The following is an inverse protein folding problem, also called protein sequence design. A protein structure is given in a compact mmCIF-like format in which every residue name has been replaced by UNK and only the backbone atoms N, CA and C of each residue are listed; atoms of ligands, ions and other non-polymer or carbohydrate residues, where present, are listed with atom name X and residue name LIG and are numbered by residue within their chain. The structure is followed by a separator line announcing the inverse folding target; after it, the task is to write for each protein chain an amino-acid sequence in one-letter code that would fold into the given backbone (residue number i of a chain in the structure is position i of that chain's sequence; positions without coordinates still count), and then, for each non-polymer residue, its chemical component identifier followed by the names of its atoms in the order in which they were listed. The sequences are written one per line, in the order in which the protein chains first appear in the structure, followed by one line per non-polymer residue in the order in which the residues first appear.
data_IF_582155076976
#
_entry.id   IF_582155076976
#
_cell.length_a   1.000
_cell.length_b   1.000
_cell.length_c   1.000
_cell.angle_alpha   90.00
_cell.angle_beta   90.00
_cell.angle_gamma   90.00
#
_symmetry.space_group_name_H-M   'P 1'
#
loop_
_entity.id
_entity.type
_entity.pdbx_description
1 polymer ?
#
# COMPACT_ATOMS: atom_id res chain seq x y z
N UNK A 1 -21.73 9.41 8.00
CA UNK A 1 -22.88 9.86 8.58
C UNK A 1 -22.76 11.01 9.84
N UNK A 2 -23.16 12.43 9.73
CA UNK A 2 -22.48 13.20 10.71
C UNK A 2 -23.13 12.60 12.08
N UNK A 3 -22.72 12.64 13.32
CA UNK A 3 -22.84 12.52 14.71
C UNK A 3 -24.29 12.79 14.99
N UNK A 4 -25.05 11.62 15.94
CA UNK A 4 -26.37 12.40 16.19
C UNK A 4 -27.22 13.45 17.06
N UNK A 5 -25.98 13.86 18.38
CA UNK A 5 -26.03 15.16 18.93
C UNK A 5 -26.43 14.12 20.02
N UNK A 6 -26.73 12.81 20.65
CA UNK A 6 -27.12 11.93 21.56
C UNK A 6 -25.82 11.99 22.60
N UNK A 7 -26.04 11.81 23.82
CA UNK A 7 -24.74 11.62 24.84
C UNK A 7 -24.39 9.82 24.62
N UNK A 8 -25.27 9.22 24.00
CA UNK A 8 -24.69 7.78 24.44
C UNK A 8 -25.57 6.96 23.02
N UNK A 9 -25.03 5.88 22.61
CA UNK A 9 -25.16 5.28 21.00
C UNK A 9 -24.31 5.55 19.84
N UNK A 10 -24.57 4.48 18.75
CA UNK A 10 -23.71 4.44 17.89
C UNK A 10 -23.14 5.68 17.46
N UNK A 11 -24.01 6.74 16.94
CA UNK A 11 -23.23 7.75 16.15
C UNK A 11 -23.39 9.47 17.24
N UNK A 12 -23.03 9.21 18.62
CA UNK A 12 -23.09 10.23 19.71
C UNK A 12 -22.19 11.13 20.11
N UNK A 13 -22.15 12.31 20.46
CA UNK A 13 -21.54 13.17 20.36
C UNK A 13 -21.69 14.24 19.38
N UNK A 14 -21.38 15.31 19.61
CA UNK A 14 -21.59 16.83 18.92
C UNK A 14 -21.78 16.41 17.85
N UNK A 15 -22.37 17.04 16.80
CA UNK A 15 -22.95 17.04 15.26
C UNK A 15 -21.80 18.52 14.46
N UNK A 16 -20.71 17.65 14.02
CA UNK A 16 -19.37 18.37 13.21
C UNK A 16 -19.45 18.00 12.31
N UNK A 17 -19.32 18.74 11.31
CA UNK A 17 -18.82 18.73 9.76
C UNK A 17 -16.99 17.82 9.45
N UNK A 18 -17.29 16.69 9.60
CA UNK A 18 -15.60 15.95 9.46
C UNK A 18 -15.15 16.69 8.12
N UNK A 19 -14.18 17.19 7.95
CA UNK A 19 -13.00 17.60 7.03
C UNK A 19 -12.86 16.70 6.18
N UNK A 20 -12.49 16.52 4.69
CA UNK A 20 -12.50 15.07 4.19
C UNK A 20 -11.10 15.14 4.01
N UNK A 21 -9.75 15.04 4.06
CA UNK A 21 -8.50 14.72 3.57
C UNK A 21 -8.40 14.43 2.49
N UNK A 22 -7.48 14.79 1.36
CA UNK A 22 -7.23 14.39 0.27
C UNK A 22 -6.19 13.47 0.16
N UNK A 23 -6.69 12.04 -0.43
CA UNK A 23 -5.68 10.56 -0.48
C UNK A 23 -4.48 11.43 -1.10
N UNK A 24 -3.44 11.16 -0.17
CA UNK A 24 -2.00 11.60 -0.99
C UNK A 24 -1.03 10.74 -1.24
N UNK A 25 -2.21 9.63 -2.18
CA UNK A 25 -1.84 8.84 -2.98
C UNK A 25 -1.02 9.45 -4.52
N UNK A 26 -1.37 10.10 -4.84
CA UNK A 26 -0.61 10.35 -6.06
C UNK A 26 1.13 10.91 -5.83
N UNK A 27 1.28 11.79 -4.50
CA UNK A 27 2.37 12.32 -4.39
C UNK A 27 3.25 10.72 -3.95
N UNK A 28 2.64 10.22 -3.30
CA UNK A 28 3.33 8.48 -2.84
C UNK A 28 4.01 8.07 -3.98
N UNK A 29 3.48 7.70 -4.93
CA UNK A 29 3.58 7.40 -6.36
C UNK A 29 4.95 7.70 -7.05
N UNK A 30 5.02 9.07 -7.22
CA UNK A 30 5.97 9.61 -8.12
C UNK A 30 7.48 10.11 -7.06
N UNK A 31 7.50 10.12 -6.03
CA UNK A 31 8.24 9.38 -5.48
C UNK A 31 9.08 8.65 -5.23
N UNK A 32 8.33 7.77 -4.86
CA UNK A 32 9.02 5.86 -5.48
C UNK A 32 9.67 5.75 -7.06
N UNK A 33 8.81 6.14 -7.89
CA UNK A 33 9.52 6.45 -8.85
C UNK A 33 11.03 6.89 -9.33
N UNK A 34 10.36 8.00 -8.28
CA UNK A 34 11.99 8.88 -8.48
C UNK A 34 13.19 8.40 -7.65
N UNK A 35 12.91 8.08 -6.06
CA UNK A 35 14.06 7.56 -5.37
C UNK A 35 14.21 6.03 -5.88
N UNK A 36 13.37 5.52 -6.00
CA UNK A 36 13.39 4.14 -6.56
C UNK A 36 13.03 3.17 -4.99
N UNK A 37 13.63 2.13 -4.96
CA UNK A 37 13.60 0.86 -3.84
C UNK A 37 14.70 1.13 -2.57
N UNK A 38 14.46 0.96 -1.41
CA UNK A 38 15.80 0.96 -0.55
C UNK A 38 16.68 -0.72 -0.60
N UNK A 39 17.30 -0.55 -0.01
CA UNK A 39 18.45 -1.79 -0.05
C UNK A 39 17.96 -3.15 0.65
N UNK A 40 17.25 -3.27 1.50
CA UNK A 40 16.33 -3.85 1.79
C UNK A 40 15.23 -4.34 1.58
N UNK A 41 14.59 -3.48 0.43
CA UNK A 41 12.75 -3.66 -0.06
C UNK A 41 13.80 -4.91 -1.36
N UNK A 42 14.59 -4.21 -1.70
CA UNK A 42 15.14 -5.52 -2.98
C UNK A 42 15.72 -6.49 -2.54
N UNK A 43 16.08 -7.14 -1.23
CA UNK A 43 16.36 -7.96 -0.49
C UNK A 43 14.99 -8.70 -0.09
N UNK A 44 14.04 -7.84 -0.17
CA UNK A 44 12.81 -8.55 0.34
C UNK A 44 12.04 -9.41 -1.16
N UNK A 45 12.45 -8.40 -2.08
CA UNK A 45 12.14 -8.82 -3.47
C UNK A 45 12.59 -9.96 -4.43
N UNK A 46 13.96 -10.05 -3.83
CA UNK A 46 14.54 -10.89 -4.18
C UNK A 46 14.41 -12.16 -3.42
N UNK A 47 13.90 -12.42 -2.60
CA UNK A 47 13.52 -13.69 -1.77
C UNK A 47 11.99 -14.02 -2.16
N UNK A 48 11.49 -12.88 -2.30
CA UNK A 48 9.71 -13.43 -3.04
C UNK A 48 9.54 -14.06 -4.29
N UNK A 49 11.17 -13.46 -5.09
CA UNK A 49 10.81 -14.00 -6.53
C UNK A 49 11.54 -15.65 -6.32
N UNK A 50 11.94 -15.90 -5.50
CA UNK A 50 13.12 -17.34 -5.70
C UNK A 50 11.99 -18.27 -4.73
N UNK A 51 10.46 -17.75 -4.40
CA UNK A 51 9.90 -18.65 -3.40
C UNK A 51 10.09 -18.51 -2.06
N UNK A 52 11.13 -18.55 -1.59
CA UNK A 52 11.57 -18.08 0.46
C UNK A 52 10.76 -17.32 0.96
N UNK A 53 9.38 -17.56 1.05
CA UNK A 53 8.44 -16.54 1.90
C UNK A 53 8.58 -16.90 3.76
N UNK A 54 9.17 -17.72 4.03
CA UNK A 54 9.17 -17.79 5.59
C UNK A 54 10.56 -17.09 5.82
N UNK A 55 11.45 -16.65 4.88
CA UNK A 55 12.64 -15.74 5.34
C UNK A 55 12.19 -14.59 5.10
N UNK A 56 11.31 -14.16 3.72
CA UNK A 56 10.63 -12.79 3.73
C UNK A 56 9.50 -12.19 4.75
N UNK A 57 8.99 -13.61 4.84
CA UNK A 57 8.14 -13.41 6.54
C UNK A 57 8.74 -12.61 7.91
N UNK A 58 9.81 -12.76 8.06
CA UNK A 58 10.40 -11.89 9.41
C UNK A 58 9.91 -10.30 8.90
N UNK A 59 9.72 -9.81 8.14
CA UNK A 59 9.47 -8.61 7.40
C UNK A 59 8.14 -7.81 7.08
N UNK A 60 7.42 -8.95 7.73
CA UNK A 60 5.77 -9.11 7.29
C UNK A 60 5.06 -8.17 6.75
N UNK A 61 5.18 -6.51 7.46
CA UNK A 61 4.09 -5.22 6.73
C UNK A 61 4.84 -5.17 5.51
N UNK A 62 6.58 -5.05 5.17
CA UNK A 62 7.00 -4.78 4.00
C UNK A 62 6.94 -5.79 2.98
N UNK A 63 6.63 -6.78 3.36
CA UNK A 63 5.99 -8.22 2.71
C UNK A 63 5.06 -8.20 1.59
N UNK A 64 3.90 -7.41 1.99
CA UNK A 64 2.37 -7.61 1.51
C UNK A 64 2.96 -6.52 0.66
N UNK A 65 3.57 -5.34 1.05
CA UNK A 65 3.65 -3.86 -0.09
C UNK A 65 4.53 -4.38 -1.25
N UNK A 66 5.47 -5.35 -0.94
CA UNK A 66 6.54 -5.82 -2.04
C UNK A 66 6.11 -6.91 -3.23
N UNK A 67 5.28 -8.03 -2.47
CA UNK A 67 3.82 -8.89 -2.90
C UNK A 67 3.59 -8.04 -3.63
N UNK A 68 2.49 -6.93 -3.46
CA UNK A 68 1.65 -5.81 -4.33
C UNK A 68 2.52 -5.22 -5.74
N UNK A 69 3.47 -4.88 -5.34
CA UNK A 69 4.42 -4.22 -6.08
C UNK A 69 4.65 -5.14 -7.30
N UNK A 70 5.08 -6.41 -6.99
CA UNK A 70 5.95 -7.77 -7.71
C UNK A 70 4.60 -7.94 -8.48
N UNK A 71 3.46 -8.26 -7.95
CA UNK A 71 2.17 -8.26 -8.51
C UNK A 71 1.81 -7.03 -9.47
N UNK A 72 2.22 -6.42 -9.32
CA UNK A 72 2.09 -4.87 -10.41
C UNK A 72 2.99 -4.91 -11.37
N UNK A 73 3.98 -5.14 -11.10
CA UNK A 73 5.26 -5.45 -12.41
C UNK A 73 4.86 -6.76 -13.30
N UNK A 74 4.47 -7.64 -12.54
CA UNK A 74 4.03 -8.72 -13.35
C UNK A 74 3.00 -8.65 -14.41
N UNK A 75 1.92 -7.99 -13.92
CA UNK A 75 0.70 -7.28 -14.53
C UNK A 75 1.18 -6.30 -15.80
N UNK A 76 2.19 -5.61 -15.81
CA UNK A 76 2.44 -4.54 -16.80
C UNK A 76 3.65 -4.96 -17.84
N UNK A 77 3.97 -6.56 -17.24
CA UNK A 77 4.99 -7.13 -18.44
C UNK A 77 4.56 -8.17 -19.29
N UNK A 78 3.10 -8.20 -19.40
CA UNK A 78 1.98 -8.92 -20.29
C UNK A 78 2.06 -7.97 -21.34
N UNK A 79 2.05 -6.84 -21.38
CA UNK A 79 1.59 -6.33 -23.09
C UNK A 79 2.88 -5.78 -23.84
N UNK A 80 4.30 -6.03 -23.47
CA UNK A 80 4.88 -5.79 -24.70
C UNK A 80 5.81 -7.62 -25.15
N UNK A 81 4.63 -8.64 -25.54
CA UNK A 81 5.24 -9.62 -26.37
C UNK A 81 4.14 -9.63 -27.37
N UNK A 82 3.84 -8.39 -28.45
CA UNK A 82 2.61 -9.03 -29.74
C UNK A 82 3.44 -7.72 -30.35
N UNK A 83 3.79 -7.31 -31.50
CA UNK A 83 3.84 -7.16 -32.34
C UNK A 83 5.75 -6.91 -33.07
#
# INVERSE_FOLDING_TARGET
MPNTGLFVGLNKGHIVTKKKLAPLHFVGNLIREVAGFAPYEKRITELLKVGKDKRALKGKKKREEMSGVLRKMRSGGAGEKKK
#
